data_IF_566461170019
#
_entry.id   IF_566461170019
#
_cell.length_a   1.000
_cell.length_b   1.000
_cell.length_c   1.000
_cell.angle_alpha   90.00
_cell.angle_beta   90.00
_cell.angle_gamma   90.00
#
_symmetry.space_group_name_H-M   'P 1'
#
loop_
_entity.id
_entity.type
_entity.pdbx_description
1 polymer ?
#
# COMPACT_ATOMS: atom_id res chain seq x y z
N UNK A 1 10.17 10.06 0.75
CA UNK A 1 10.39 10.62 -1.31
C UNK A 1 10.98 9.34 -1.61
N UNK A 2 12.16 8.51 -1.27
CA UNK A 2 12.39 7.38 -1.29
C UNK A 2 11.39 6.34 -2.15
N UNK A 3 10.54 5.96 -0.82
CA UNK A 3 9.73 5.03 -0.85
C UNK A 3 8.47 4.96 -1.59
N UNK A 4 8.06 6.15 -1.88
CA UNK A 4 7.10 6.70 -2.95
C UNK A 4 7.18 6.58 -4.50
N UNK A 5 8.80 7.16 -4.44
CA UNK A 5 9.58 6.84 -5.88
C UNK A 5 9.91 5.28 -6.25
N UNK A 6 10.18 4.58 -5.13
CA UNK A 6 10.31 3.37 -5.55
C UNK A 6 8.72 2.61 -5.91
N UNK A 7 7.73 2.92 -5.39
CA UNK A 7 6.22 1.99 -5.49
C UNK A 7 5.41 2.92 -6.54
N UNK A 8 5.77 3.67 -7.42
CA UNK A 8 4.75 4.46 -8.25
C UNK A 8 4.51 3.69 -9.45
N UNK A 9 5.70 3.02 -9.92
CA UNK A 9 5.39 2.23 -11.19
C UNK A 9 4.76 1.02 -11.17
N UNK A 10 4.26 0.61 -9.90
CA UNK A 10 3.85 -0.68 -10.13
C UNK A 10 2.30 -0.80 -9.98
N UNK A 11 1.59 1.17 -9.25
CA UNK A 11 0.70 1.58 -9.31
C UNK A 11 0.20 1.47 -10.29
N UNK A 12 1.28 2.56 -11.15
CA UNK A 12 0.79 2.96 -12.52
C UNK A 12 0.57 2.18 -13.53
N UNK A 13 1.07 1.19 -13.59
CA UNK A 13 0.91 -0.29 -14.07
C UNK A 13 -0.25 -0.67 -13.78
N UNK A 14 -0.87 -1.01 -12.28
CA UNK A 14 -1.63 -1.46 -12.46
C UNK A 14 -3.19 -0.64 -12.89
N UNK A 15 -2.77 0.48 -12.72
CA UNK A 15 -4.28 1.21 -13.30
C UNK A 15 -4.26 0.97 -14.37
N UNK A 16 -3.15 1.47 -14.93
CA UNK A 16 -3.26 1.26 -16.75
C UNK A 16 -3.87 0.07 -17.15
N UNK A 17 -3.62 -1.05 -16.68
CA UNK A 17 -4.21 -2.94 -16.68
C UNK A 17 -5.60 -2.54 -16.65
N UNK A 18 -6.08 -1.78 -15.73
CA UNK A 18 -7.84 -1.80 -15.25
C UNK A 18 -8.10 -0.60 -16.27
N UNK A 19 -7.93 0.22 -16.76
CA UNK A 19 -7.82 0.83 -17.64
C UNK A 19 -8.33 -0.29 -18.87
N UNK A 20 -6.97 -0.88 -19.70
CA UNK A 20 -7.12 -1.26 -20.77
C UNK A 20 -8.47 -2.56 -20.44
N UNK A 21 -8.80 -3.18 -19.34
CA UNK A 21 -9.77 -4.08 -19.07
C UNK A 21 -11.38 -3.77 -19.40
N UNK A 22 -11.36 -2.67 -18.93
CA UNK A 22 -12.36 -1.90 -18.89
C UNK A 22 -12.60 -1.06 -20.43
N UNK A 23 -11.65 -0.70 -21.02
CA UNK A 23 -12.20 0.49 -22.26
C UNK A 23 -12.57 -1.22 -23.58
N UNK A 24 -11.81 -2.31 -23.19
CA UNK A 24 -12.42 -3.38 -23.97
C UNK A 24 -13.79 -3.98 -23.41
N UNK A 25 -14.39 -3.37 -22.96
CA UNK A 25 -15.81 -4.01 -22.94
C UNK A 25 -17.14 -2.93 -23.80
N UNK A 26 -18.10 -3.86 -24.26
CA UNK A 26 -18.92 -3.36 -24.99
C UNK A 26 -19.95 -2.21 -24.79
N UNK A 27 -20.20 -2.16 -23.74
CA UNK A 27 -20.58 -0.73 -23.34
C UNK A 27 -19.93 0.41 -22.90
N UNK A 28 -18.47 0.37 -23.14
CA UNK A 28 -17.58 1.48 -23.35
C UNK A 28 -17.75 1.95 -25.08
N UNK A 29 -17.59 1.15 -25.87
CA UNK A 29 -17.74 1.28 -27.14
C UNK A 29 -18.72 1.72 -27.72
N UNK A 30 -20.09 1.52 -26.97
CA UNK A 30 -21.52 2.06 -26.76
C UNK A 30 -21.65 3.59 -26.89
N UNK A 31 -21.20 3.97 -25.58
CA UNK A 31 -20.73 5.10 -25.00
C UNK A 31 -20.09 6.02 -25.92
N UNK A 32 -18.78 5.41 -26.33
CA UNK A 32 -18.03 6.04 -27.25
C UNK A 32 -19.01 6.30 -28.93
N UNK A 33 -19.82 5.70 -29.24
CA UNK A 33 -20.79 5.42 -30.32
C UNK A 33 -22.14 6.11 -30.39
N UNK A 34 -22.25 6.75 -29.05
CA UNK A 34 -23.01 7.41 -28.68
C UNK A 34 -22.41 9.15 -28.98
N UNK A 35 -21.45 9.19 -29.06
CA UNK A 35 -20.90 10.67 -28.58
C UNK A 35 -20.06 11.42 -27.28
N UNK A 36 -19.49 10.04 -26.74
CA UNK A 36 -19.05 10.02 -25.38
C UNK A 36 -17.42 10.36 -25.69
N UNK A 37 -17.16 11.81 -25.18
CA UNK A 37 -15.88 12.13 -25.10
C UNK A 37 -14.98 11.57 -24.14
N UNK A 38 -13.35 11.36 -24.20
CA UNK A 38 -12.68 10.67 -23.36
C UNK A 38 -12.23 10.74 -22.01
N UNK A 39 -12.69 12.41 -21.65
CA UNK A 39 -13.63 12.83 -20.20
C UNK A 39 -14.09 12.20 -19.72
N UNK A 40 -15.40 12.22 -20.73
CA UNK A 40 -16.49 11.35 -20.01
C UNK A 40 -16.95 10.28 -19.87
N UNK A 41 -16.13 9.09 -20.75
CA UNK A 41 -15.80 7.82 -20.30
C UNK A 41 -14.64 7.71 -19.48
N UNK A 42 -13.79 8.24 -19.04
CA UNK A 42 -12.61 8.46 -18.32
C UNK A 42 -13.39 8.61 -16.69
N UNK A 43 -14.32 9.78 -16.59
CA UNK A 43 -14.59 9.80 -15.30
C UNK A 43 -16.08 9.01 -14.69
N UNK A 44 -16.77 8.68 -15.58
CA UNK A 44 -18.43 8.05 -15.27
C UNK A 44 -17.91 6.49 -15.29
N UNK A 45 -17.22 6.10 -16.46
CA UNK A 45 -16.82 4.63 -16.69
C UNK A 45 -15.68 4.22 -15.81
N UNK A 46 -14.62 4.66 -16.21
CA UNK A 46 -13.79 4.00 -15.76
C UNK A 46 -13.11 4.09 -14.45
N UNK A 47 -13.08 5.77 -14.17
CA UNK A 47 -12.91 6.14 -12.67
C UNK A 47 -13.46 5.24 -11.24
N UNK A 48 -14.98 4.69 -11.57
CA UNK A 48 -15.33 4.58 -10.28
C UNK A 48 -15.23 3.04 -10.72
N UNK A 49 -15.22 2.27 -11.32
CA UNK A 49 -14.91 0.66 -11.95
C UNK A 49 -13.41 0.33 -11.29
N UNK A 50 -12.46 1.38 -11.43
CA UNK A 50 -10.88 0.96 -10.83
C UNK A 50 -10.57 1.70 -9.67
N UNK A 51 -11.20 2.61 -8.83
CA UNK A 51 -10.59 3.07 -7.79
C UNK A 51 -11.08 2.10 -6.80
N UNK A 52 -11.71 1.13 -6.64
CA UNK A 52 -12.04 0.35 -5.29
C UNK A 52 -11.06 -0.60 -5.40
N UNK A 53 -10.67 -0.86 -6.58
CA UNK A 53 -9.04 -2.10 -6.83
C UNK A 53 -7.77 -0.87 -6.26
N UNK A 54 -7.60 0.24 -7.16
CA UNK A 54 -6.93 1.42 -6.12
C UNK A 54 -6.68 1.36 -4.98
N UNK A 55 -7.56 1.72 -4.00
CA UNK A 55 -7.41 1.83 -2.80
C UNK A 55 -7.54 0.49 -2.06
N UNK A 56 -7.84 -0.21 -2.62
CA UNK A 56 -7.25 -1.68 -2.15
C UNK A 56 -5.50 -2.29 -2.37
N UNK A 57 -5.22 -1.76 -3.43
CA UNK A 57 -4.05 -1.50 -3.38
C UNK A 57 -2.78 -0.39 -3.22
N UNK A 58 -3.61 0.30 -2.92
CA UNK A 58 -2.64 1.12 -2.07
C UNK A 58 -3.24 1.42 -0.42
N UNK A 59 -4.10 0.38 0.02
CA UNK A 59 -3.41 0.12 1.47
C UNK A 59 -2.42 -1.31 1.99
N UNK A 60 -2.23 -1.66 0.68
CA UNK A 60 -1.72 -3.00 0.79
C UNK A 60 0.19 -2.42 0.98
N UNK A 61 0.03 -1.34 -0.47
CA UNK A 61 1.33 -0.37 -0.49
C UNK A 61 1.69 0.35 0.90
N UNK A 62 0.93 1.11 1.31
CA UNK A 62 1.55 1.60 2.39
C UNK A 62 1.80 0.63 3.71
N UNK A 63 1.04 -0.75 3.76
CA UNK A 63 1.78 -2.11 4.85
C UNK A 63 3.21 -1.94 4.50
N UNK A 64 3.40 -1.97 3.07
CA UNK A 64 5.02 -2.58 2.82
C UNK A 64 6.24 -1.06 2.99
N UNK A 65 5.04 0.32 2.83
CA UNK A 65 5.93 1.41 2.91
C UNK A 65 6.29 1.77 4.50
N UNK A 66 4.98 1.28 5.33
CA UNK A 66 5.32 1.23 6.97
C UNK A 66 6.59 0.23 6.91
N UNK A 67 6.77 -0.88 6.72
CA UNK A 67 7.91 -1.87 7.28
C UNK A 67 9.51 -0.98 6.60
N UNK A 68 9.27 -1.06 5.29
CA UNK A 68 10.25 -0.08 4.41
C UNK A 68 11.22 1.00 5.01
N UNK A 69 10.26 2.02 6.00
CA UNK A 69 10.80 3.37 6.53
C UNK A 69 10.83 2.38 8.10
N UNK A 70 10.61 1.41 8.88
CA UNK A 70 10.73 1.26 9.96
C UNK A 70 12.50 0.61 9.39
N UNK A 71 12.26 -0.50 8.88
CA UNK A 71 13.26 -0.74 8.29
C UNK A 71 15.07 0.15 8.01
N UNK A 72 14.46 1.16 7.47
CA UNK A 72 15.66 2.41 7.13
C UNK A 72 15.93 2.98 8.47
N UNK A 73 14.90 3.29 8.96
CA UNK A 73 15.00 4.31 10.17
C UNK A 73 16.21 2.82 10.95
N UNK A 74 15.69 1.44 11.24
CA UNK A 74 16.54 0.86 12.03
C UNK A 74 18.40 0.85 11.58
N UNK A 75 18.06 1.13 10.32
CA UNK A 75 19.73 1.11 10.08
C UNK A 75 20.19 2.51 10.08
N UNK A 76 19.81 3.20 10.51
CA UNK A 76 20.13 4.85 10.81
C UNK A 76 19.96 5.30 9.36
N UNK A 77 19.05 4.85 8.58
CA UNK A 77 18.94 5.87 7.33
C UNK A 77 17.27 6.59 7.40
N UNK A 78 16.73 6.97 8.69
CA UNK A 78 16.11 7.62 8.76
C UNK A 78 16.17 8.99 9.25
N UNK A 79 15.22 9.91 9.25
CA UNK A 79 15.62 11.32 9.31
C UNK A 79 15.97 11.31 11.24
N UNK A 80 16.89 12.03 12.25
CA UNK A 80 17.15 11.84 13.19
C UNK A 80 16.50 13.04 13.74
N UNK A 81 15.69 14.21 13.16
CA UNK A 81 15.29 14.91 14.08
C UNK A 81 13.62 14.26 14.12
N UNK A 82 13.25 13.12 13.90
CA UNK A 82 11.78 12.82 13.89
C UNK A 82 12.12 11.63 15.17
N UNK A 83 11.74 11.88 15.76
CA UNK A 83 11.34 10.06 16.77
C UNK A 83 10.34 9.00 16.29
N UNK A 84 10.68 8.12 15.39
CA UNK A 84 10.44 6.74 14.91
C UNK A 84 10.46 5.45 15.75
N UNK A 85 9.64 4.65 15.34
CA UNK A 85 9.93 3.30 16.25
C UNK A 85 11.05 2.58 15.43
N UNK A 86 11.21 2.46 14.21
CA UNK A 86 13.02 2.28 13.69
C UNK A 86 13.61 2.81 14.45
N UNK A 87 13.78 3.83 14.47
CA UNK A 87 14.76 5.26 15.40
C UNK A 87 15.12 4.67 16.93
N UNK A 88 13.88 4.25 17.42
CA UNK A 88 13.68 3.74 18.85
C UNK A 88 14.52 2.06 18.90
N UNK A 89 14.42 1.68 17.72
CA UNK A 89 14.91 -0.07 17.98
C UNK A 89 16.78 0.16 17.60
N UNK A 90 17.32 1.44 16.63
CA UNK A 90 18.26 1.99 16.39
C UNK A 90 19.01 2.25 17.42
N UNK A 91 18.22 3.02 18.43
CA UNK A 91 18.88 3.35 19.53
C UNK A 91 18.97 2.67 20.79
N UNK A 92 18.19 1.50 20.72
CA UNK A 92 18.48 0.29 21.83
C UNK A 92 18.95 -0.44 21.54
N UNK A 93 19.55 -0.84 20.34
CA UNK A 93 21.20 -1.40 20.08
C UNK A 93 22.28 -0.89 19.81
N UNK A 94 22.03 0.99 19.62
CA UNK A 94 23.15 1.20 20.25
C UNK A 94 23.74 1.32 21.32
N UNK A 95 22.73 1.70 22.40
CA UNK A 95 22.90 2.01 23.95
C UNK A 95 23.46 0.45 24.70
N UNK A 96 23.42 -0.62 23.80
CA UNK A 96 23.73 -2.00 23.95
C UNK A 96 22.51 -2.48 24.86
N UNK A 97 21.10 -2.04 24.68
CA UNK A 97 20.16 -3.01 25.74
C UNK A 97 20.19 -4.21 25.14
N UNK A 98 20.83 -4.69 23.99
CA UNK A 98 20.60 -6.28 23.15
C UNK A 98 22.07 -6.59 24.48
N UNK A 99 23.00 -6.44 25.32
CA UNK A 99 24.09 -6.79 25.80
C UNK A 99 23.98 -6.42 27.77
N UNK A 100 22.81 -5.52 27.88
CA UNK A 100 22.68 -5.08 28.79
C UNK A 100 21.38 -5.80 29.61
N UNK A 101 21.04 -6.12 28.87
CA UNK A 101 19.48 -7.38 29.08
C UNK A 101 18.27 -6.52 29.60
N UNK A 102 18.51 -5.59 28.74
CA UNK A 102 16.97 -4.55 28.41
C UNK A 102 16.36 -4.37 27.48
N UNK A 103 15.80 -5.94 27.07
CA UNK A 103 14.69 -6.14 26.08
C UNK A 103 13.68 -5.82 25.97
N UNK A 104 13.10 -4.92 27.29
CA UNK A 104 11.69 -4.15 27.78
C UNK A 104 12.29 -2.79 26.79
N UNK A 105 13.27 -2.49 26.04
CA UNK A 105 13.28 -1.26 25.26
C UNK A 105 13.24 -1.12 24.17
N UNK A 106 13.64 -2.66 23.34
CA UNK A 106 13.22 -2.80 22.04
C UNK A 106 11.84 -3.78 21.47
N UNK A 107 11.74 -4.69 22.02
CA UNK A 107 10.37 -5.19 22.30
C UNK A 107 9.08 -4.27 21.62
N UNK A 108 8.69 -3.45 22.53
CA UNK A 108 7.61 -2.53 22.52
C UNK A 108 7.51 -2.22 21.19
N UNK A 109 8.15 -1.22 20.82
CA UNK A 109 8.24 -0.83 18.92
C UNK A 109 8.45 -1.73 18.43
N UNK A 110 9.28 -2.69 18.22
CA UNK A 110 9.22 -4.31 17.07
C UNK A 110 8.18 -4.69 17.25
N UNK A 111 7.18 -5.11 18.23
CA UNK A 111 5.26 -5.69 18.78
C UNK A 111 4.50 -4.53 17.79
N UNK A 112 4.82 -2.94 17.86
CA UNK A 112 4.37 -2.15 17.66
C UNK A 112 3.99 -1.91 15.93
N UNK A 113 5.30 -2.14 15.32
CA UNK A 113 5.23 -1.88 14.12
C UNK A 113 4.49 -3.38 13.49
N UNK A 114 4.93 -4.48 14.09
CA UNK A 114 4.31 -5.98 13.50
C UNK A 114 2.65 -5.39 13.54
N UNK A 115 2.04 -5.14 14.88
CA UNK A 115 0.90 -5.31 14.65
C UNK A 115 0.15 -4.47 13.62
N UNK A 116 0.67 -2.89 13.23
CA UNK A 116 0.76 -1.86 12.46
C UNK A 116 0.40 -2.61 11.29
N UNK A 117 1.57 -2.82 10.60
CA UNK A 117 1.83 -3.54 9.56
C UNK A 117 0.73 -4.67 9.15
N UNK A 118 0.72 -5.86 9.93
CA UNK A 118 -0.05 -6.91 10.02
C UNK A 118 -1.99 -6.23 9.83
N UNK A 119 -2.48 -5.04 10.56
CA UNK A 119 -3.55 -4.89 10.60
C UNK A 119 -4.19 -4.21 9.22
N UNK A 120 -2.58 -3.36 8.37
CA UNK A 120 -2.73 -2.98 7.63
C UNK A 120 -2.71 -3.79 6.28
N UNK A 121 -1.77 -4.92 6.38
CA UNK A 121 -2.34 -5.91 5.41
C UNK A 121 -3.66 -6.43 5.40
N UNK A 122 -4.00 -6.97 6.34
CA UNK A 122 -5.09 -8.04 6.87
C UNK A 122 -6.38 -7.12 6.00
N UNK A 123 -6.24 -5.70 6.31
CA UNK A 123 -7.39 -4.60 6.18
C UNK A 123 -7.42 -4.41 4.75
N UNK A 124 -6.22 -3.96 3.87
CA UNK A 124 -5.84 -4.56 2.82
C UNK A 124 -6.72 -5.43 1.97
N UNK A 125 -6.07 -6.77 2.30
CA UNK A 125 -6.81 -8.10 2.10
C UNK A 125 -7.78 -8.36 1.95
N UNK A 126 -8.85 -7.68 3.00
CA UNK A 126 -10.12 -8.06 3.04
C UNK A 126 -10.85 -6.98 2.24
N UNK A 127 -10.16 -5.74 1.76
CA UNK A 127 -11.02 -4.37 0.88
C UNK A 127 -10.85 -4.96 -0.83
N UNK A 128 -9.37 -5.83 -0.90
CA UNK A 128 -9.43 -6.21 -2.12
C UNK A 128 -10.19 -7.36 -2.28
N UNK A 129 -10.49 -8.59 -1.18
CA UNK A 129 -11.60 -10.01 -1.28
C UNK A 129 -12.49 -9.16 -1.72
N UNK A 130 -13.32 -8.10 -0.63
CA UNK A 130 -14.79 -7.50 -1.48
C UNK A 130 -14.81 -7.50 -2.39
N UNK A 131 -13.95 -6.50 -2.79
CA UNK A 131 -13.77 -5.34 -4.15
C UNK A 131 -13.73 -6.46 -5.69
N UNK A 132 -12.63 -7.54 -5.07
CA UNK A 132 -12.72 -8.54 -6.51
C UNK A 132 -13.54 -9.61 -5.97
N UNK A 133 -14.88 -9.66 -7.14
CA UNK A 133 -15.45 -10.92 -6.81
C UNK A 133 -15.42 -11.83 -7.76
N UNK A 134 -14.42 -11.64 -8.49
CA UNK A 134 -13.80 -13.13 -9.09
C UNK A 134 -12.71 -13.70 -8.32
N UNK A 135 -12.61 -13.39 -7.31
CA UNK A 135 -12.18 -14.80 -6.40
C UNK A 135 -12.85 -15.38 -5.67
N UNK A 136 -13.99 -15.10 -5.48
CA UNK A 136 -14.94 -16.19 -4.87
C UNK A 136 -15.79 -16.84 -5.48
N UNK A 137 -15.21 -17.50 -6.67
CA UNK A 137 -15.57 -18.50 -7.43
C UNK A 137 -14.46 -19.88 -7.32
N UNK A 138 -14.35 -20.48 -6.17
CA UNK A 138 -13.68 -21.74 -5.94
C UNK A 138 -14.41 -22.47 -4.84
N UNK A 139 -15.75 -23.31 -5.18
CA UNK A 139 -16.64 -24.48 -4.88
C UNK A 139 -17.12 -24.02 -3.12
#
# INVERSE_FOLDING_TARGET
>A
LAIGVTTWPTTARLVRAQTLAVESRPYIERAKALGGGHWHVMSRHVLPNVMPLVLAQTTLIISSAILAEATLAFLGLGDPTVVSWGGLLQDAREAGAVSSGDWWYLVPPGIAIAVVALAFTLCGRTVEAVLNPRLGVSR
#
